data_IF_006995203883
#
_entry.id   IF_006995203883
#
_cell.length_a   1.000
_cell.length_b   1.000
_cell.length_c   1.000
_cell.angle_alpha   90.00
_cell.angle_beta   90.00
_cell.angle_gamma   90.00
#
_symmetry.space_group_name_H-M   'P 1'
#
loop_
_entity.id
_entity.type
_entity.pdbx_description
1 polymer ?
#
# COMPACT_ATOMS: atom_id res chain seq x y z
N UNK A 1 -11.54 15.11 -1.58
CA UNK A 1 -11.29 13.67 -1.66
C UNK A 1 -11.64 12.94 -0.95
N UNK A 2 -11.95 11.96 -1.05
CA UNK A 2 -12.13 10.16 -0.25
C UNK A 2 -11.29 8.82 -0.69
N UNK A 3 -11.72 8.26 0.29
CA UNK A 3 -10.62 7.27 0.51
C UNK A 3 -12.09 6.04 0.41
N UNK A 4 -12.87 5.04 -0.56
CA UNK A 4 -13.22 4.10 -0.41
C UNK A 4 -12.25 3.01 0.33
N UNK A 5 -13.00 2.09 1.35
CA UNK A 5 -12.31 1.12 1.90
C UNK A 5 -13.23 0.34 2.27
N UNK A 6 -12.97 -1.26 1.23
CA UNK A 6 -13.41 -2.31 0.70
C UNK A 6 -12.86 -3.39 1.64
N UNK A 7 -13.95 -4.06 2.85
CA UNK A 7 -13.86 -4.68 3.63
C UNK A 7 -14.94 -5.97 3.56
N UNK A 8 -13.54 -7.30 2.71
CA UNK A 8 -14.70 -8.58 3.29
C UNK A 8 -14.38 -9.12 4.50
N UNK A 9 -15.66 -9.56 4.72
CA UNK A 9 -15.54 -10.46 6.21
C UNK A 9 -16.60 -11.68 6.38
N UNK A 10 -16.27 -12.42 6.77
CA UNK A 10 -16.62 -14.37 6.45
C UNK A 10 -16.49 -14.49 7.65
N UNK A 11 -17.29 -15.53 7.88
CA UNK A 11 -17.24 -16.35 9.42
C UNK A 11 -16.74 -17.37 8.67
N UNK A 12 -16.19 -18.57 7.78
CA UNK A 12 -15.79 -19.75 7.19
C UNK A 12 -14.91 -19.63 6.55
N UNK A 13 -13.35 -19.79 6.55
CA UNK A 13 -12.16 -20.08 6.32
C UNK A 13 -11.99 -20.58 4.75
N UNK A 14 -13.47 -21.42 4.83
CA UNK A 14 -13.56 -22.18 3.20
C UNK A 14 -13.95 -21.00 2.41
N UNK A 15 -14.48 -20.01 2.66
CA UNK A 15 -15.02 -18.85 1.64
C UNK A 15 -13.88 -18.10 1.26
N UNK A 16 -12.69 -18.11 1.86
CA UNK A 16 -11.47 -17.36 1.70
C UNK A 16 -11.32 -16.85 0.41
N UNK A 17 -11.06 -18.01 -0.93
CA UNK A 17 -10.49 -17.69 -2.14
C UNK A 17 -11.64 -17.02 -2.66
N UNK A 18 -12.98 -17.32 -2.89
CA UNK A 18 -13.75 -16.28 -3.78
C UNK A 18 -13.68 -15.38 -3.07
N UNK A 19 -13.85 -14.70 -1.67
CA UNK A 19 -14.17 -13.76 -1.37
C UNK A 19 -12.90 -13.34 -1.25
N UNK A 20 -11.48 -13.26 -1.59
CA UNK A 20 -9.97 -12.36 -1.43
C UNK A 20 -10.72 -11.91 -3.25
N UNK A 21 -10.71 -13.18 -3.68
CA UNK A 21 -11.02 -12.71 -5.36
C UNK A 21 -11.63 -12.04 -5.92
N UNK A 22 -13.00 -11.77 -5.09
CA UNK A 22 -14.48 -10.60 -5.16
C UNK A 22 -13.71 -9.36 -4.68
N UNK A 23 -13.35 -9.11 -3.82
CA UNK A 23 -12.21 -7.53 -2.80
C UNK A 23 -11.89 -7.28 -3.94
N UNK A 24 -10.44 -8.06 -4.62
CA UNK A 24 -9.58 -8.35 -5.51
C UNK A 24 -10.24 -7.24 -6.99
N UNK A 25 -11.66 -8.05 -7.37
CA UNK A 25 -12.31 -7.75 -8.48
C UNK A 25 -12.67 -6.57 -8.40
N UNK A 26 -13.14 -6.26 -7.56
CA UNK A 26 -14.29 -4.89 -7.17
C UNK A 26 -13.41 -3.64 -6.73
N UNK A 27 -11.95 -3.55 -6.70
CA UNK A 27 -11.31 -3.15 -6.31
C UNK A 27 -10.33 -2.66 -7.76
N UNK A 28 -10.32 -3.50 -8.75
CA UNK A 28 -9.69 -3.33 -9.66
C UNK A 28 -11.38 -2.54 -10.98
N UNK A 29 -12.18 -3.05 -10.51
CA UNK A 29 -13.50 -2.30 -11.22
C UNK A 29 -13.25 -1.34 -10.73
N UNK A 30 -13.21 -0.78 -9.53
CA UNK A 30 -13.74 0.57 -9.25
C UNK A 30 -12.44 1.50 -9.06
N UNK A 31 -10.58 0.71 -9.19
CA UNK A 31 -9.91 2.11 -9.45
C UNK A 31 -9.66 2.90 -10.40
N UNK A 32 -10.28 2.57 -11.71
CA UNK A 32 -9.52 3.53 -12.79
C UNK A 32 -10.69 4.69 -12.30
N UNK A 33 -11.45 4.91 -11.78
CA UNK A 33 -12.42 5.79 -11.59
C UNK A 33 -12.40 6.87 -10.07
N UNK A 34 -10.57 6.16 -9.51
CA UNK A 34 -10.75 6.98 -7.81
C UNK A 34 -9.93 8.55 -8.16
N UNK A 35 -9.18 8.75 -9.78
CA UNK A 35 -8.64 9.98 -9.47
C UNK A 35 -7.50 9.73 -8.96
N UNK A 36 -7.22 8.81 -8.07
CA UNK A 36 -5.46 8.61 -7.92
C UNK A 36 -5.02 7.28 -7.66
N UNK A 37 -3.86 6.85 -7.82
CA UNK A 37 -3.26 6.17 -7.98
C UNK A 37 -2.27 5.47 -7.26
N UNK A 38 -2.66 5.89 -6.37
CA UNK A 38 -2.11 5.94 -4.52
C UNK A 38 -3.50 5.75 -3.48
N UNK A 39 -3.12 5.08 -2.49
CA UNK A 39 -4.51 4.73 -1.09
C UNK A 39 -3.67 5.52 -0.22
N UNK A 40 -5.01 5.36 0.86
CA UNK A 40 -4.26 5.24 2.15
C UNK A 40 -3.47 4.48 2.92
N UNK A 41 -2.11 5.44 3.36
CA UNK A 41 -0.41 4.10 4.01
C UNK A 41 -1.92 3.26 5.37
N UNK A 42 -2.80 3.31 5.87
CA UNK A 42 -3.44 2.83 7.26
C UNK A 42 -4.15 1.62 6.52
N UNK A 43 -4.68 1.77 5.88
CA UNK A 43 -5.34 0.52 4.67
C UNK A 43 -5.02 -0.33 3.66
N UNK A 44 -2.99 -0.03 3.50
CA UNK A 44 -2.42 -0.80 2.84
C UNK A 44 -2.30 -2.33 3.49
N UNK A 45 -2.29 -3.31 2.67
CA UNK A 45 -2.16 -5.25 2.50
C UNK A 45 -0.79 -5.41 2.48
N UNK A 46 -0.31 -6.93 2.66
CA UNK A 46 0.81 -7.19 2.39
C UNK A 46 0.78 -7.08 0.54
N UNK A 47 0.08 -6.93 -0.18
CA UNK A 47 -0.05 -7.14 -1.46
C UNK A 47 0.41 -6.12 -1.95
N UNK A 48 -0.01 -4.70 -1.17
CA UNK A 48 0.18 -3.70 -1.46
C UNK A 48 1.69 -2.81 -1.58
N UNK A 49 2.76 -3.84 -0.96
CA UNK A 49 4.11 -3.17 -0.35
C UNK A 49 4.55 -2.48 -2.10
N UNK A 50 4.71 -2.95 -2.70
CA UNK A 50 5.15 -2.27 -4.34
C UNK A 50 4.50 -0.75 -4.54
N UNK A 51 3.56 -0.56 -3.74
CA UNK A 51 2.77 0.65 -4.32
C UNK A 51 3.20 1.57 -2.83
N UNK A 52 4.03 1.74 -2.34
CA UNK A 52 4.71 2.69 -1.14
C UNK A 52 5.14 3.89 -2.16
N UNK A 53 5.63 3.43 -3.00
CA UNK A 53 5.44 5.19 -3.78
C UNK A 53 4.56 5.49 -4.55
N UNK A 54 3.17 5.07 -4.87
CA UNK A 54 2.33 5.81 -5.30
C UNK A 54 1.52 6.35 -4.44
N UNK A 55 1.55 5.36 -2.81
CA UNK A 55 0.93 5.94 -1.46
C UNK A 55 1.77 7.41 -0.87
N UNK A 56 2.56 7.56 -1.08
CA UNK A 56 3.48 8.84 -0.75
C UNK A 56 3.23 9.54 -1.47
N UNK A 57 3.47 9.49 -2.94
CA UNK A 57 3.05 10.59 -4.35
C UNK A 57 4.37 11.31 -3.85
N UNK A 58 4.76 12.74 -4.56
CA UNK A 58 5.34 13.52 -4.19
C UNK A 58 6.16 14.04 -2.98
N UNK A 59 5.71 12.96 -1.47
CA UNK A 59 6.24 12.86 -0.54
C UNK A 59 7.24 11.72 -0.41
N UNK A 60 7.39 10.60 -1.09
CA UNK A 60 8.07 9.90 -1.58
C UNK A 60 9.69 9.94 -1.73
N UNK A 61 10.32 10.78 -2.11
CA UNK A 61 11.40 10.90 -2.53
C UNK A 61 12.47 11.39 -1.19
N UNK A 62 11.47 12.21 -0.67
CA UNK A 62 11.96 13.17 0.69
C UNK A 62 12.10 12.21 1.83
N UNK A 63 10.83 11.29 2.15
CA UNK A 63 10.86 10.27 2.78
C UNK A 63 11.94 9.52 2.64
N UNK A 64 12.28 8.88 1.24
CA UNK A 64 13.54 7.98 0.92
C UNK A 64 15.00 8.40 1.38
N UNK A 65 14.82 10.06 1.54
CA UNK A 65 15.92 10.34 2.35
C UNK A 65 16.36 10.88 3.42
N UNK A 66 15.34 11.05 3.89
CA UNK A 66 15.12 10.99 5.40
C UNK A 66 15.05 9.43 5.85
N UNK A 67 15.21 8.41 5.56
CA UNK A 67 14.88 7.04 5.67
C UNK A 67 16.75 6.59 5.83
N UNK A 68 17.54 7.25 4.39
CA UNK A 68 18.70 7.29 4.02
C UNK A 68 19.44 8.08 5.62
N UNK A 69 18.87 8.32 5.95
CA UNK A 69 19.60 9.34 6.87
C UNK A 69 19.56 8.80 8.92
N UNK A 70 18.37 8.18 8.87
CA UNK A 70 18.06 7.70 9.95
C UNK A 70 17.96 5.91 10.44
N UNK A 71 17.76 5.79 9.47
CA UNK A 71 17.72 3.84 9.04
C UNK A 71 18.40 3.23 7.67
N UNK A 72 19.78 3.68 7.64
CA UNK A 72 20.42 3.41 5.78
C UNK A 72 20.74 2.32 5.63
N UNK A 73 20.46 1.21 6.52
CA UNK A 73 20.57 -0.19 6.69
C UNK A 73 18.93 -0.88 6.14
N UNK A 74 18.06 -0.26 6.61
CA UNK A 74 16.45 -0.55 6.51
C UNK A 74 16.04 -1.42 7.25
N UNK A 75 16.49 -1.18 8.67
CA UNK A 75 16.06 -2.15 9.91
C UNK A 75 14.98 -2.26 9.96
N UNK A 76 14.11 -1.05 10.45
CA UNK A 76 12.37 -0.95 9.65
C UNK A 76 11.81 -0.90 8.78
N UNK A 77 11.34 -2.27 8.49
CA UNK A 77 10.88 -2.60 6.78
C UNK A 77 9.82 -3.41 6.78
N UNK A 78 8.89 -3.92 7.74
CA UNK A 78 7.61 -4.38 7.85
C UNK A 78 6.72 -4.07 7.60
N UNK A 79 6.16 -2.62 8.19
CA UNK A 79 5.08 -1.95 7.47
C UNK A 79 5.94 -1.38 6.23
N UNK A 80 4.72 -0.73 5.78
CA UNK A 80 4.45 0.26 4.25
C UNK A 80 5.92 0.70 4.33
N UNK A 81 7.00 0.00 3.50
CA UNK A 81 8.34 0.25 3.61
C UNK A 81 8.67 1.42 2.88
N UNK A 82 9.53 2.34 3.03
CA UNK A 82 10.01 3.51 2.11
C UNK A 82 11.25 2.90 2.24
N UNK A 83 11.77 2.60 1.32
CA UNK A 83 13.52 2.22 0.62
C UNK A 83 14.33 3.04 0.36
N UNK A 84 15.45 3.39 1.52
CA UNK A 84 16.43 4.29 2.15
C UNK A 84 16.96 4.67 0.43
N UNK A 85 17.08 6.23 0.28
CA UNK A 85 17.50 6.47 -1.15
C UNK A 85 19.10 6.02 -0.60
N UNK A 86 20.01 5.62 -2.59
CA UNK A 86 21.10 5.05 -2.58
C UNK A 86 22.04 6.42 -2.03
N UNK A 87 23.08 5.86 -1.70
CA UNK A 87 24.50 7.21 -1.01
C UNK A 87 25.32 6.89 -2.26
N UNK A 88 25.77 8.21 -3.19
CA UNK A 88 25.72 9.11 -4.04
C UNK A 88 27.45 8.32 -3.80
#
# INVERSE_FOLDING_TARGET
SFAPVIVGIWPDPADNEANIKWVKDYYAAIHPHSGSEGGYINFMSGDDANRAAENYGANYERLSAVKAAYDPDNLFHVNQNIAPAKRR
#
